data_IF_178320907215
#
_entry.id   IF_178320907215
#
_cell.length_a   1.000
_cell.length_b   1.000
_cell.length_c   1.000
_cell.angle_alpha   90.00
_cell.angle_beta   90.00
_cell.angle_gamma   90.00
#
_symmetry.space_group_name_H-M   'P 1'
#
loop_
_entity.id
_entity.type
_entity.pdbx_description
1 polymer ?
#
# COMPACT_ATOMS: atom_id res chain seq x y z
N UNK A 1 -24.42 -8.72 14.74
CA UNK A 1 -24.71 -9.07 12.94
C UNK A 1 -23.41 -9.03 12.18
N UNK A 2 -23.21 -10.01 11.53
CA UNK A 2 -22.13 -10.47 10.51
C UNK A 2 -22.36 -9.13 9.27
N UNK A 3 -21.73 -8.11 9.19
CA UNK A 3 -21.71 -7.29 8.19
C UNK A 3 -21.41 -8.26 6.82
N UNK A 4 -21.99 -8.34 5.68
CA UNK A 4 -21.63 -8.80 4.43
C UNK A 4 -21.33 -6.81 3.37
N UNK A 5 -20.37 -7.19 2.89
CA UNK A 5 -19.15 -6.43 2.16
C UNK A 5 -19.62 -7.28 0.92
N UNK A 6 -20.44 -6.30 -0.53
CA UNK A 6 -20.05 -6.79 -1.84
C UNK A 6 -19.31 -6.03 -2.57
N UNK A 7 -18.22 -6.37 -3.14
CA UNK A 7 -18.23 -5.69 -3.91
C UNK A 7 -17.71 -6.48 -6.08
N UNK A 8 -17.99 -5.25 -6.87
CA UNK A 8 -18.05 -5.42 -8.32
C UNK A 8 -16.90 -5.95 -8.70
N UNK A 9 -16.88 -6.79 -9.58
CA UNK A 9 -15.91 -7.58 -10.18
C UNK A 9 -16.20 -7.52 -11.88
N UNK A 10 -15.60 -6.72 -12.91
CA UNK A 10 -15.69 -6.72 -14.10
C UNK A 10 -14.65 -7.62 -14.89
N UNK A 11 -14.56 -8.68 -15.29
CA UNK A 11 -13.86 -9.52 -15.88
C UNK A 11 -14.12 -9.39 -18.28
N UNK A 12 -12.70 -8.80 -18.44
CA UNK A 12 -12.91 -9.05 -19.50
C UNK A 12 -12.09 -10.61 -20.20
N UNK A 13 -13.04 -10.45 -21.06
CA UNK A 13 -12.47 -12.37 -21.83
C UNK A 13 -12.05 -12.15 -23.36
N UNK A 14 -10.49 -12.59 -23.43
CA UNK A 14 -9.97 -12.51 -24.85
C UNK A 14 -10.24 -13.85 -25.12
N UNK A 15 -10.78 -14.64 -25.74
CA UNK A 15 -10.73 -15.31 -26.99
C UNK A 15 -10.01 -15.75 -27.55
N UNK A 16 -8.87 -15.96 -28.13
CA UNK A 16 -8.25 -16.50 -29.44
C UNK A 16 -9.17 -16.37 -30.18
N UNK A 17 -9.18 -15.37 -31.52
CA UNK A 17 -9.60 -15.06 -33.05
C UNK A 17 -10.38 -16.61 -32.79
N UNK A 18 -12.08 -16.01 -33.63
CA UNK A 18 -12.75 -16.18 -34.18
C UNK A 18 -13.85 -15.57 -34.03
N UNK A 19 -14.45 -14.73 -35.03
CA UNK A 19 -15.86 -13.88 -35.55
C UNK A 19 -16.56 -13.30 -34.45
N UNK A 20 -16.56 -11.90 -34.63
CA UNK A 20 -17.37 -10.92 -34.34
C UNK A 20 -18.66 -11.23 -32.98
N UNK A 21 -18.17 -11.55 -31.99
CA UNK A 21 -19.40 -10.83 -30.75
C UNK A 21 -18.39 -10.57 -29.33
N UNK A 22 -18.84 -9.40 -29.64
CA UNK A 22 -18.43 -8.67 -28.71
C UNK A 22 -19.23 -8.79 -27.35
N UNK A 23 -18.55 -10.29 -26.79
CA UNK A 23 -19.06 -10.62 -25.30
C UNK A 23 -19.10 -9.49 -24.25
N UNK A 24 -20.25 -8.86 -23.64
CA UNK A 24 -20.22 -7.97 -22.68
C UNK A 24 -19.08 -8.88 -21.72
N UNK A 25 -18.20 -7.83 -20.97
CA UNK A 25 -17.48 -8.55 -19.28
C UNK A 25 -18.31 -9.34 -18.54
N UNK A 26 -18.27 -10.25 -18.08
CA UNK A 26 -19.25 -11.02 -17.32
C UNK A 26 -19.01 -10.61 -15.85
N UNK A 27 -19.80 -9.79 -15.31
CA UNK A 27 -19.77 -9.07 -13.88
C UNK A 27 -19.76 -10.31 -13.00
N UNK A 28 -19.13 -10.65 -12.14
CA UNK A 28 -19.36 -11.11 -10.89
C UNK A 28 -19.07 -10.07 -9.79
N UNK A 29 -20.09 -10.70 -8.74
CA UNK A 29 -19.77 -9.83 -7.46
C UNK A 29 -19.13 -11.06 -6.65
N UNK A 30 -18.22 -10.15 -6.05
CA UNK A 30 -16.96 -10.91 -5.06
C UNK A 30 -17.81 -10.31 -3.87
N UNK A 31 -17.97 -11.65 -3.09
CA UNK A 31 -18.02 -11.27 -1.69
C UNK A 31 -17.84 -11.88 -0.62
N UNK A 32 -17.72 -10.76 0.13
CA UNK A 32 -16.61 -10.69 1.99
C UNK A 32 -17.74 -11.23 2.64
N UNK A 33 -17.08 -12.28 3.74
CA UNK A 33 -18.00 -12.06 4.86
C UNK A 33 -16.70 -12.00 5.87
N UNK A 34 -16.94 -10.78 7.05
CA UNK A 34 -16.15 -10.59 7.57
C UNK A 34 -15.95 -11.29 8.65
N UNK A 35 -14.94 -12.21 9.21
CA UNK A 35 -14.61 -12.48 10.65
C UNK A 35 -13.94 -12.53 11.80
N UNK A 36 -13.63 -11.29 11.58
CA UNK A 36 -12.92 -10.52 12.64
C UNK A 36 -12.65 -8.97 12.56
N UNK A 37 -12.67 -8.85 13.49
CA UNK A 37 -12.67 -7.45 13.70
C UNK A 37 -11.51 -6.88 15.23
N UNK A 38 -10.11 -6.45 14.82
CA UNK A 38 -9.33 -6.11 16.11
C UNK A 38 -8.86 -4.29 16.05
N UNK A 39 -9.19 -3.89 17.22
CA UNK A 39 -9.24 -2.42 17.40
C UNK A 39 -11.00 -1.60 17.60
N UNK A 40 -11.36 -2.48 17.90
CA UNK A 40 -12.94 -2.27 18.80
C UNK A 40 -13.23 -2.10 20.05
N UNK A 41 -12.41 -2.83 20.84
CA UNK A 41 -13.19 -2.93 21.97
C UNK A 41 -12.79 -1.60 22.64
N UNK A 42 -13.16 -1.43 24.00
CA UNK A 42 -12.20 -0.36 24.60
C UNK A 42 -11.59 -0.76 26.27
N UNK A 43 -12.01 -1.88 26.55
CA UNK A 43 -11.85 -2.48 28.02
C UNK A 43 -10.84 -3.36 27.97
N UNK A 44 -10.11 -3.96 26.87
CA UNK A 44 -8.76 -5.12 26.49
C UNK A 44 -7.61 -3.95 26.22
N UNK A 45 -6.74 -4.25 27.30
CA UNK A 45 -5.74 -3.89 27.54
C UNK A 45 -5.10 -3.92 26.53
N UNK A 46 -4.23 -2.96 25.17
CA UNK A 46 -3.58 -3.19 24.46
C UNK A 46 -4.12 -3.67 22.96
N UNK A 47 -5.46 -3.31 23.16
CA UNK A 47 -6.54 -4.08 21.79
C UNK A 47 -7.05 -2.74 21.09
N UNK A 48 -6.61 -1.50 20.91
CA UNK A 48 -6.87 -0.46 20.34
C UNK A 48 -5.68 -0.25 19.46
N UNK A 49 -5.64 0.67 18.64
CA UNK A 49 -4.83 1.26 17.45
C UNK A 49 -4.85 2.59 17.48
N UNK A 50 -3.62 3.53 17.96
CA UNK A 50 -3.59 4.90 17.87
C UNK A 50 -3.62 5.31 16.66
N UNK A 51 -2.69 4.78 15.84
CA UNK A 51 -2.39 4.69 13.98
C UNK A 51 -1.32 3.64 13.57
N UNK A 52 -2.45 2.34 13.65
CA UNK A 52 -2.05 1.42 12.64
C UNK A 52 -1.60 1.56 11.33
N UNK A 53 -0.30 1.51 11.10
CA UNK A 53 0.51 1.86 9.88
C UNK A 53 0.27 0.43 8.60
N UNK A 54 1.11 -1.00 9.42
CA UNK A 54 0.83 -1.83 8.62
C UNK A 54 1.08 -3.33 9.77
N UNK A 55 0.57 -4.15 9.56
CA UNK A 55 0.48 -5.60 9.59
C UNK A 55 0.63 -6.48 8.98
N UNK A 56 1.49 -8.04 9.31
CA UNK A 56 1.89 -8.77 8.76
C UNK A 56 1.35 -10.09 9.66
N UNK A 57 0.70 -11.33 8.92
CA UNK A 57 0.44 -12.54 9.49
C UNK A 57 1.44 -13.63 9.65
N UNK A 58 1.84 -13.97 10.61
CA UNK A 58 3.18 -15.20 9.97
C UNK A 58 2.64 -16.42 9.71
N UNK A 59 3.03 -17.69 9.38
CA UNK A 59 2.42 -19.21 9.58
C UNK A 59 1.37 -19.52 10.10
N UNK A 60 1.79 -19.22 11.59
CA UNK A 60 0.91 -19.91 12.48
C UNK A 60 -0.47 -18.85 12.77
N UNK A 61 -0.61 -17.83 11.68
CA UNK A 61 -1.64 -17.20 12.11
C UNK A 61 -1.86 -16.03 13.23
N UNK A 62 -0.17 -15.84 13.88
CA UNK A 62 -0.29 -14.20 14.88
C UNK A 62 0.07 -12.98 14.00
N UNK A 63 -0.78 -12.43 14.72
CA UNK A 63 -0.65 -11.23 13.55
C UNK A 63 0.17 -9.94 14.49
N UNK A 64 0.65 -9.46 13.67
CA UNK A 64 2.08 -8.48 14.25
C UNK A 64 1.57 -7.23 13.60
N UNK A 65 1.21 -6.04 14.40
CA UNK A 65 0.91 -4.58 14.05
C UNK A 65 1.86 -3.56 14.69
N UNK A 66 2.32 -2.76 13.62
CA UNK A 66 3.18 -1.64 13.64
C UNK A 66 2.07 -0.46 13.85
N UNK A 67 1.58 -0.14 15.09
CA UNK A 67 1.39 0.73 15.70
C UNK A 67 2.17 2.44 15.83
N UNK A 68 2.14 3.23 14.69
CA UNK A 68 2.80 4.25 14.54
C UNK A 68 3.15 5.50 15.71
N UNK A 69 1.84 5.47 15.60
CA UNK A 69 1.56 6.43 16.83
C UNK A 69 1.48 6.40 18.31
N UNK A 70 1.20 5.03 18.54
CA UNK A 70 1.41 4.53 20.03
C UNK A 70 3.04 4.08 19.94
N UNK A 71 3.19 3.66 18.85
CA UNK A 71 5.44 3.57 19.14
C UNK A 71 5.35 1.96 19.74
N UNK A 72 4.72 1.37 19.36
CA UNK A 72 4.52 -0.08 19.48
C UNK A 72 4.22 -0.79 18.20
N UNK A 73 4.64 -2.65 19.02
CA UNK A 73 4.57 -3.30 17.23
C UNK A 73 3.97 -3.47 18.87
N UNK A 74 2.00 -4.53 18.47
CA UNK A 74 1.14 -5.40 18.99
C UNK A 74 0.71 -6.49 18.12
N UNK A 75 0.71 -7.83 19.25
CA UNK A 75 0.97 -9.05 18.35
C UNK A 75 -0.17 -9.56 19.35
N UNK A 76 -0.87 -10.57 18.01
CA UNK A 76 -2.24 -11.28 18.71
C UNK A 76 -2.30 -12.36 17.92
N UNK A 77 -2.93 -13.02 18.82
CA UNK A 77 -3.62 -14.62 17.91
C UNK A 77 -4.26 -14.92 17.14
N UNK A 78 -4.47 -16.11 16.23
CA UNK A 78 -4.89 -16.14 15.12
C UNK A 78 -6.53 -15.72 15.69
N UNK A 79 -7.09 -15.38 16.88
CA UNK A 79 -8.60 -15.18 17.14
C UNK A 79 -8.36 -13.58 17.85
N UNK A 80 -7.55 -12.99 17.19
CA UNK A 80 -7.48 -11.55 17.50
C UNK A 80 -7.48 -11.26 18.89
N UNK A 81 -7.01 -12.18 20.07
CA UNK A 81 -6.73 -11.55 21.43
C UNK A 81 -5.07 -11.46 21.57
N UNK A 82 -5.16 -9.91 21.95
CA UNK A 82 -3.53 -9.84 22.66
C UNK A 82 -2.93 -10.80 23.09
N UNK A 83 -1.73 -10.85 22.74
CA UNK A 83 -0.80 -11.56 23.17
C UNK A 83 0.31 -11.14 23.72
N UNK A 84 0.87 -10.34 23.04
CA UNK A 84 1.91 -9.24 23.73
C UNK A 84 2.57 -8.24 23.03
N UNK A 85 3.20 -6.80 23.39
CA UNK A 85 3.51 -5.93 22.70
C UNK A 85 4.78 -5.69 23.01
N UNK A 86 5.59 -4.68 22.17
CA UNK A 86 6.75 -4.48 22.74
C UNK A 86 7.39 -3.41 21.62
N UNK A 87 8.49 -2.69 21.81
CA UNK A 87 8.94 -1.10 21.66
C UNK A 87 8.37 -0.14 22.29
N UNK A 88 8.79 1.05 22.74
CA UNK A 88 8.75 2.00 23.41
C UNK A 88 8.81 3.40 22.40
N UNK A 89 8.94 4.71 22.53
CA UNK A 89 9.12 6.07 22.73
C UNK A 89 10.26 5.91 23.01
N UNK A 90 11.15 6.25 21.96
CA UNK A 90 12.58 6.44 22.00
C UNK A 90 13.70 6.12 20.63
N UNK A 91 14.70 6.52 21.20
CA UNK A 91 15.92 6.19 20.01
C UNK A 91 16.59 5.13 20.94
N UNK A 92 16.49 4.52 22.14
CA UNK A 92 17.36 3.48 22.10
C UNK A 92 17.18 1.97 21.34
N UNK A 93 18.30 0.71 21.77
CA UNK A 93 17.80 -0.38 20.76
C UNK A 93 16.22 -1.00 21.74
N UNK A 94 15.68 -1.21 20.07
CA UNK A 94 14.39 -2.07 20.29
C UNK A 94 13.19 -0.23 20.38
N UNK A 95 13.36 0.48 20.42
CA UNK A 95 12.56 2.28 20.87
C UNK A 95 11.81 2.02 19.43
N UNK A 96 11.34 2.72 19.09
CA UNK A 96 10.63 3.52 17.96
C UNK A 96 10.31 4.87 18.69
N UNK A 97 10.10 5.29 16.97
CA UNK A 97 9.71 6.86 16.77
C UNK A 97 8.45 7.20 16.12
N UNK A 98 8.13 6.06 15.10
CA UNK A 98 7.04 6.17 14.15
C UNK A 98 7.21 4.76 13.41
N UNK A 99 7.10 3.51 14.10
CA UNK A 99 7.39 2.52 13.04
C UNK A 99 5.78 2.27 12.00
N UNK A 100 6.84 2.00 10.79
CA UNK A 100 5.46 2.43 9.44
C UNK A 100 5.31 1.16 8.43
N UNK A 101 6.52 0.05 8.86
CA UNK A 101 6.09 -1.43 7.86
C UNK A 101 6.62 -2.52 8.94
N UNK A 102 6.28 -3.77 8.58
CA UNK A 102 6.63 -4.85 9.21
C UNK A 102 6.79 -5.84 8.36
N UNK A 103 7.44 -7.08 8.37
CA UNK A 103 7.82 -8.02 7.66
C UNK A 103 8.43 -9.50 9.08
N UNK A 104 7.60 -10.70 8.48
CA UNK A 104 8.36 -11.73 9.16
C UNK A 104 8.97 -12.70 8.65
N UNK A 105 9.96 -13.44 8.81
CA UNK A 105 10.39 -13.98 7.98
C UNK A 105 10.13 -15.97 8.86
N UNK A 106 10.44 -16.34 7.63
CA UNK A 106 10.08 -17.42 7.47
C UNK A 106 10.89 -18.69 8.97
N UNK A 107 12.12 -17.67 9.25
CA UNK A 107 12.55 -17.86 10.76
C UNK A 107 12.31 -17.63 12.29
N UNK A 108 10.95 -16.80 11.73
CA UNK A 108 9.91 -16.04 12.60
C UNK A 108 10.87 -14.42 13.01
N UNK A 109 12.04 -14.09 12.54
CA UNK A 109 12.55 -12.70 12.81
C UNK A 109 11.20 -11.47 12.29
N UNK A 110 11.46 -11.02 13.13
CA UNK A 110 10.50 -9.72 13.06
C UNK A 110 11.74 -8.16 12.27
N UNK A 111 11.26 -7.90 11.28
CA UNK A 111 11.69 -6.46 10.97
C UNK A 111 10.79 -5.78 10.57
N UNK A 112 10.91 -4.46 11.05
CA UNK A 112 9.77 -3.33 11.42
C UNK A 112 10.80 -2.12 11.04
N UNK A 113 10.52 -1.62 9.75
CA UNK A 113 10.83 0.04 9.39
C UNK A 113 10.20 0.94 10.06
N UNK A 114 11.02 1.71 10.76
CA UNK A 114 11.09 2.86 11.63
C UNK A 114 11.12 3.91 10.73
N UNK A 115 10.29 5.04 10.42
CA UNK A 115 10.07 6.14 9.38
C UNK A 115 10.79 6.98 10.10
N UNK A 116 10.27 7.46 11.62
CA UNK A 116 11.24 8.43 11.94
C UNK A 116 12.72 8.22 13.00
N UNK A 117 12.69 7.11 13.00
CA UNK A 117 14.21 7.13 13.33
C UNK A 117 15.07 6.56 12.34
N UNK A 118 14.63 6.02 10.94
CA UNK A 118 15.44 5.99 9.46
C UNK A 118 15.81 5.22 9.48
N UNK A 119 15.59 3.50 9.97
CA UNK A 119 16.58 2.86 10.42
C UNK A 119 15.66 0.98 10.16
N UNK A 120 15.75 0.44 9.64
CA UNK A 120 15.14 -1.24 9.88
C UNK A 120 15.53 -1.97 11.24
N UNK A 121 14.99 -2.20 12.23
CA UNK A 121 15.17 -2.91 13.51
C UNK A 121 14.58 -4.33 13.54
N UNK A 122 15.72 -5.06 13.89
CA UNK A 122 15.54 -7.02 13.87
C UNK A 122 15.37 -6.94 15.25
N UNK A 123 14.00 -8.16 15.19
CA UNK A 123 13.89 -8.65 16.74
C UNK A 123 13.59 -10.30 16.56
N UNK A 124 13.55 -11.13 17.60
CA UNK A 124 13.34 -11.91 17.68
C UNK A 124 11.32 -12.45 17.37
N UNK A 125 10.62 -13.87 17.33
CA UNK A 125 9.42 -13.90 17.49
C UNK A 125 8.97 -12.94 18.27
N UNK A 126 9.59 -13.22 19.66
CA UNK A 126 9.12 -12.81 21.11
C UNK A 126 9.26 -10.98 21.15
N UNK A 127 9.73 -10.73 20.29
CA UNK A 127 9.79 -8.98 20.17
C UNK A 127 11.16 -8.46 21.41
N UNK A 128 12.11 -9.69 21.28
CA UNK A 128 13.34 -9.04 21.95
C UNK A 128 14.20 -8.57 20.93
N UNK A 129 14.91 -7.50 21.04
CA UNK A 129 15.66 -6.89 19.99
C UNK A 129 16.99 -7.55 20.12
N UNK A 130 17.33 -7.27 18.33
CA UNK A 130 18.48 -8.50 17.87
C UNK A 130 19.60 -7.09 17.56
N UNK A 131 19.15 -6.24 16.33
CA UNK A 131 20.23 -5.20 15.64
C UNK A 131 19.46 -4.22 15.29
N UNK A 132 20.03 -3.20 14.38
CA UNK A 132 19.21 -2.38 13.36
C UNK A 132 20.31 -1.84 12.48
N UNK A 133 20.23 -1.46 11.64
CA UNK A 133 20.56 -0.70 10.00
C UNK A 133 20.22 0.32 10.16
N UNK A 134 20.71 1.61 10.12
CA UNK A 134 20.66 3.04 10.05
C UNK A 134 20.66 3.24 8.39
N UNK A 135 19.90 3.70 8.25
CA UNK A 135 18.98 4.47 6.85
C UNK A 135 19.67 5.48 6.41
N UNK A 136 19.38 6.53 7.28
CA UNK A 136 19.06 7.90 7.36
C UNK A 136 18.28 8.75 5.61
N UNK A 137 17.28 8.00 5.72
CA UNK A 137 16.45 8.26 4.71
C UNK A 137 14.97 8.03 5.13
N UNK A 138 14.46 8.71 5.23
CA UNK A 138 12.64 8.44 5.85
C UNK A 138 12.41 6.45 5.00
N UNK A 139 12.20 5.93 5.50
CA UNK A 139 12.19 4.59 5.10
C UNK A 139 10.53 4.13 5.19
N UNK A 140 10.08 3.95 4.04
CA UNK A 140 8.38 3.77 3.83
C UNK A 140 8.13 2.83 3.76
N UNK A 141 8.67 1.28 3.87
CA UNK A 141 7.84 0.33 3.65
C UNK A 141 9.26 -0.88 3.31
N UNK A 142 9.05 -2.19 3.58
CA UNK A 142 9.59 -3.43 3.80
C UNK A 142 9.47 -4.38 3.39
N UNK A 143 9.90 -5.39 2.57
CA UNK A 143 9.40 -6.39 1.93
C UNK A 143 10.42 -7.34 1.92
N UNK A 144 9.90 -8.70 1.79
CA UNK A 144 10.59 -9.87 1.96
C UNK A 144 10.74 -10.76 0.66
N UNK A 145 11.62 -11.51 0.34
CA UNK A 145 11.82 -12.45 -0.36
C UNK A 145 11.82 -13.96 0.01
N UNK A 146 11.68 -14.80 -0.41
CA UNK A 146 11.01 -16.26 0.49
C UNK A 146 12.78 -16.68 0.48
N UNK A 147 13.93 -16.18 0.24
CA UNK A 147 15.22 -16.44 0.79
C UNK A 147 15.72 -15.42 1.93
N UNK A 148 14.78 -14.89 1.98
CA UNK A 148 15.02 -14.32 3.45
C UNK A 148 15.69 -12.82 2.99
N UNK A 149 16.37 -12.23 1.84
CA UNK A 149 16.64 -10.99 1.62
C UNK A 149 15.46 -10.08 1.78
N UNK A 150 16.12 -8.93 2.04
CA UNK A 150 14.93 -7.44 2.52
C UNK A 150 15.02 -6.84 0.78
N UNK A 151 13.76 -5.95 0.50
CA UNK A 151 13.33 -4.82 -0.16
C UNK A 151 13.18 -3.62 0.68
N UNK A 152 13.73 -2.49 0.70
CA UNK A 152 13.15 -1.46 1.23
C UNK A 152 13.45 -0.38 0.57
N UNK A 153 11.58 0.26 0.63
CA UNK A 153 11.69 1.23 0.19
C UNK A 153 11.90 2.46 0.57
N UNK A 154 12.27 3.55 0.38
CA UNK A 154 12.88 4.96 1.15
C UNK A 154 12.59 5.99 0.05
N UNK A 155 12.22 7.01 0.52
CA UNK A 155 11.90 8.39 -0.19
C UNK A 155 12.86 9.67 -0.08
N UNK A 156 13.59 9.54 -1.08
CA UNK A 156 14.23 11.21 -1.07
C UNK A 156 13.47 12.10 -1.77
N UNK A 157 12.96 13.06 -0.42
CA UNK A 157 12.58 14.01 -0.65
C UNK A 157 13.30 15.36 -1.00
N UNK A 158 13.04 15.94 -2.01
CA UNK A 158 13.37 17.45 -2.58
C UNK A 158 12.98 17.97 -2.36
N UNK A 159 13.70 19.43 -1.19
CA UNK A 159 12.42 20.07 -0.97
C UNK A 159 12.86 21.57 -1.82
N UNK A 160 13.72 21.85 -2.75
CA UNK A 160 14.07 22.76 -3.37
C UNK A 160 12.75 23.14 -4.28
N UNK A 161 11.32 22.24 -4.51
CA UNK A 161 10.79 22.98 -5.97
C UNK A 161 9.07 23.24 -5.23
N UNK A 162 8.12 24.06 -5.88
CA UNK A 162 7.30 24.30 -5.72
C UNK A 162 6.09 22.91 -5.87
N UNK A 163 6.85 21.64 -6.84
CA UNK A 163 6.04 20.56 -6.55
C UNK A 163 7.13 19.35 -6.06
N UNK A 164 6.36 18.91 -4.56
CA UNK A 164 7.35 18.08 -4.14
C UNK A 164 7.76 16.64 -5.12
N UNK A 165 9.14 17.21 -5.70
CA UNK A 165 9.19 15.83 -5.65
C UNK A 165 10.08 14.64 -5.43
N UNK A 166 9.92 13.60 -4.51
CA UNK A 166 10.15 12.50 -4.11
C UNK A 166 10.86 11.56 -4.83
N UNK A 167 11.83 11.34 -4.87
CA UNK A 167 12.67 9.86 -5.45
C UNK A 167 12.70 9.04 -4.52
N UNK A 168 11.77 7.79 -5.35
CA UNK A 168 11.44 6.85 -4.66
C UNK A 168 12.49 5.73 -5.28
N UNK A 169 13.19 4.76 -4.51
CA UNK A 169 14.39 4.07 -4.39
C UNK A 169 13.89 2.77 -3.80
N UNK A 170 14.39 1.47 -4.20
CA UNK A 170 14.29 0.36 -3.29
C UNK A 170 15.55 0.07 -3.48
N UNK A 171 16.25 -0.28 -2.25
CA UNK A 171 17.78 -0.97 -1.83
C UNK A 171 17.18 -2.58 -1.53
N UNK A 172 18.42 -3.67 -1.54
CA UNK A 172 18.44 -4.60 -1.16
C UNK A 172 19.38 -4.72 0.15
N UNK A 173 18.94 -6.14 1.00
CA UNK A 173 19.68 -6.08 2.13
C UNK A 173 19.71 -7.88 1.88
N UNK A 174 20.76 -8.22 3.11
CA UNK A 174 20.36 -9.91 3.59
C UNK A 174 19.70 -9.44 4.89
N UNK A 175 19.30 -10.97 5.14
CA UNK A 175 18.99 -11.08 6.65
C UNK A 175 19.52 -10.72 8.11
N UNK A 176 20.52 -10.20 7.73
CA UNK A 176 21.49 -9.63 8.91
C UNK A 176 21.39 -8.00 8.55
N UNK A 177 21.10 -8.09 7.92
CA UNK A 177 20.82 -6.25 7.44
C UNK A 177 22.04 -5.43 6.89
N UNK A 178 22.87 -6.65 6.16
CA UNK A 178 24.10 -5.62 4.91
C UNK A 178 23.53 -5.66 4.19
N UNK A 179 24.04 -4.23 3.40
CA UNK A 179 23.42 -3.92 1.95
C UNK A 179 24.14 -4.97 1.12
N UNK A 180 23.28 -5.70 0.14
CA UNK A 180 23.37 -6.06 -0.91
C UNK A 180 23.53 -5.22 -2.22
N UNK A 181 22.41 -4.52 -2.40
CA UNK A 181 22.78 -3.65 -3.73
C UNK A 181 21.88 -2.03 -2.76
N UNK A 182 22.96 -0.83 -3.53
CA UNK A 182 22.36 0.41 -2.86
C UNK A 182 20.62 0.49 -3.55
N UNK A 183 20.70 0.34 -4.78
CA UNK A 183 19.78 0.49 -5.44
C UNK A 183 19.22 -0.05 -6.33
N UNK A 184 18.30 -0.93 -6.50
CA UNK A 184 17.97 -1.75 -7.18
C UNK A 184 16.69 -1.38 -8.57
N UNK A 185 16.09 -0.16 -8.31
CA UNK A 185 15.31 0.67 -8.59
C UNK A 185 14.99 2.18 -8.04
N UNK A 186 15.12 2.96 -8.87
CA UNK A 186 14.72 4.59 -8.77
C UNK A 186 14.40 4.96 -9.70
N UNK A 187 13.56 5.83 -9.61
CA UNK A 187 12.42 6.99 -10.16
C UNK A 187 11.52 8.20 -9.46
N UNK A 188 12.03 9.33 -9.97
CA UNK A 188 11.42 11.04 -9.36
C UNK A 188 10.04 10.26 -9.90
N UNK A 189 8.95 10.45 -8.59
CA UNK A 189 7.67 10.66 -8.46
C UNK A 189 7.19 11.77 -7.59
N UNK A 190 6.79 12.79 -8.85
CA UNK A 190 5.21 13.84 -8.22
C UNK A 190 4.21 13.37 -8.09
N UNK A 191 4.09 13.57 -6.80
CA UNK A 191 2.67 13.03 -6.29
C UNK A 191 1.63 14.11 -5.39
N UNK A 192 2.67 15.00 -4.71
CA UNK A 192 2.10 16.01 -3.81
C UNK A 192 2.28 17.78 -4.20
N UNK A 193 1.71 18.56 -4.48
CA UNK A 193 1.64 20.23 -4.75
C UNK A 193 1.66 20.81 -3.64
N UNK A 194 2.15 22.20 -3.28
CA UNK A 194 1.94 23.23 -2.71
C UNK A 194 1.19 24.14 -2.40
N UNK A 195 0.16 24.13 -2.00
CA UNK A 195 -1.29 25.28 -2.37
C UNK A 195 -1.22 26.19 -1.40
N UNK A 196 -0.93 27.23 -1.74
CA UNK A 196 -0.73 28.50 -0.63
C UNK A 196 -2.34 28.92 -0.58
N UNK A 197 -2.89 28.81 0.77
CA UNK A 197 -4.30 29.03 1.27
C UNK A 197 -4.42 30.34 1.92
N UNK A 198 -3.35 31.36 1.64
CA UNK A 198 -4.17 33.11 2.00
C UNK A 198 -2.83 34.01 1.44
N UNK A 199 -3.06 34.88 1.77
CA UNK A 199 -2.17 36.07 1.80
C UNK A 199 -0.99 36.50 2.05
N UNK A 200 -0.91 35.61 3.68
CA UNK A 200 -0.06 35.52 3.85
C UNK A 200 0.83 34.88 3.62
N UNK A 201 0.82 33.81 2.81
CA UNK A 201 1.80 32.91 2.42
C UNK A 201 1.61 31.75 3.22
N UNK A 202 0.59 31.15 3.58
CA UNK A 202 0.69 29.40 4.55
C UNK A 202 0.35 28.60 3.45
N UNK A 203 0.92 27.87 3.50
CA UNK A 203 0.71 26.57 2.45
C UNK A 203 0.42 25.54 3.29
N UNK A 204 -0.20 24.33 2.41
CA UNK A 204 -0.47 23.16 2.30
C UNK A 204 -0.26 22.35 1.26
N UNK A 205 0.25 21.01 1.47
CA UNK A 205 0.50 19.76 1.13
C UNK A 205 -0.94 19.05 0.26
N UNK A 206 -1.13 19.19 -0.72
CA UNK A 206 -1.90 17.94 -0.89
C UNK A 206 -1.47 17.41 -2.07
N UNK A 207 -2.18 15.74 -2.30
CA UNK A 207 -2.73 14.76 -3.21
C UNK A 207 -2.93 15.34 -4.11
N UNK A 208 -1.98 15.52 -5.69
CA UNK A 208 -2.60 15.45 -7.01
C UNK A 208 -3.02 14.37 -7.25
N UNK A 209 -4.28 13.95 -7.83
CA UNK A 209 -5.25 13.53 -8.14
C UNK A 209 -4.78 12.60 -9.45
N UNK A 210 -5.33 11.09 -9.29
CA UNK A 210 -4.40 10.71 -10.66
C UNK A 210 -3.08 10.78 -11.16
N UNK A 211 -1.78 11.35 -9.74
CA UNK A 211 -0.53 11.45 -10.00
C UNK A 211 0.08 9.90 -9.94
N UNK A 212 0.98 10.00 -11.05
CA UNK A 212 1.80 8.61 -11.10
C UNK A 212 2.10 7.96 -10.25
N UNK A 213 2.03 6.68 -9.75
CA UNK A 213 2.81 6.36 -8.51
C UNK A 213 3.31 4.72 -8.91
N UNK A 214 4.21 4.97 -7.92
CA UNK A 214 5.14 3.03 -7.90
C UNK A 214 4.42 2.10 -7.04
N UNK A 215 4.07 1.47 -7.59
CA UNK A 215 3.42 0.33 -6.57
C UNK A 215 4.46 -0.77 -6.63
N UNK A 216 5.01 -1.59 -5.67
CA UNK A 216 5.47 -2.98 -6.06
C UNK A 216 5.14 -3.74 -5.03
N UNK A 217 5.66 -5.02 -5.10
CA UNK A 217 5.23 -6.22 -4.58
C UNK A 217 6.38 -7.40 -4.05
N UNK A 218 6.67 -7.95 -3.05
CA UNK A 218 7.55 -8.91 -3.46
C UNK A 218 6.59 -10.24 -3.11
N UNK A 219 6.77 -11.24 -4.02
CA UNK A 219 6.24 -12.48 -4.20
C UNK A 219 7.02 -13.44 -4.68
N UNK A 220 7.13 -14.33 -3.74
CA UNK A 220 7.79 -15.39 -3.10
C UNK A 220 9.69 -15.21 -3.61
N UNK A 221 10.60 -15.34 -4.72
CA UNK A 221 11.23 -15.13 -4.95
C UNK A 221 11.48 -13.96 -6.23
N UNK A 222 10.11 -13.19 -6.10
CA UNK A 222 10.26 -12.36 -7.18
C UNK A 222 9.88 -10.90 -7.02
N UNK A 223 10.67 -9.87 -6.97
CA UNK A 223 9.67 -8.43 -6.68
C UNK A 223 9.33 -7.76 -8.33
N UNK A 224 7.95 -7.16 -7.75
CA UNK A 224 7.09 -6.66 -9.09
C UNK A 224 7.26 -4.95 -8.53
N UNK A 225 7.48 -4.48 -9.71
CA UNK A 225 7.87 -2.80 -9.66
C UNK A 225 7.29 -2.24 -10.37
N UNK A 226 5.66 -1.39 -10.88
CA UNK A 226 5.28 -1.11 -11.72
C UNK A 226 4.90 0.42 -11.83
N UNK A 227 5.09 1.29 -12.55
CA UNK A 227 5.51 2.67 -12.47
C UNK A 227 4.09 3.23 -13.56
N UNK A 228 3.00 3.25 -12.67
CA UNK A 228 1.63 3.00 -13.33
C UNK A 228 0.97 4.12 -14.37
N UNK A 229 1.87 4.89 -15.00
CA UNK A 229 1.51 6.14 -15.88
C UNK A 229 2.15 5.73 -17.03
N UNK A 230 3.15 4.33 -16.61
CA UNK A 230 3.65 3.83 -17.80
C UNK A 230 3.16 2.41 -18.40
N UNK A 231 2.21 2.16 -18.13
CA UNK A 231 1.53 0.38 -18.06
C UNK A 231 2.38 -0.53 -17.91
N UNK A 232 3.56 -0.29 -17.02
CA UNK A 232 4.48 -1.60 -17.54
C UNK A 232 4.92 -1.48 -15.87
N UNK A 233 5.54 -3.13 -15.86
CA UNK A 233 5.88 -3.60 -14.62
C UNK A 233 7.19 -4.07 -14.85
N UNK A 234 8.35 -3.83 -13.95
CA UNK A 234 9.33 -4.44 -13.92
C UNK A 234 9.57 -5.79 -12.63
N UNK A 235 9.92 -7.00 -13.36
CA UNK A 235 10.47 -7.82 -12.77
C UNK A 235 11.39 -8.01 -12.30
N UNK A 236 12.10 -8.49 -10.78
CA UNK A 236 13.42 -8.59 -10.41
C UNK A 236 13.85 -10.21 -9.73
N UNK A 237 14.96 -10.58 -9.44
CA UNK A 237 14.78 -11.88 -8.47
C UNK A 237 15.11 -11.45 -7.41
N UNK A 238 15.85 -12.30 -6.85
CA UNK A 238 15.88 -11.70 -5.38
C UNK A 238 17.49 -11.42 -4.77
N UNK A 239 18.03 -11.35 -5.71
CA UNK A 239 19.56 -10.73 -6.32
C UNK A 239 19.69 -9.20 -6.45
N UNK A 240 18.38 -8.84 -6.84
CA UNK A 240 18.08 -7.20 -7.75
C UNK A 240 18.10 -7.52 -8.90
N UNK A 241 18.55 -8.61 -9.85
CA UNK A 241 18.65 -8.59 -11.09
C UNK A 241 17.50 -8.62 -11.90
N UNK A 242 17.26 -7.60 -13.11
CA UNK A 242 16.22 -7.41 -13.70
C UNK A 242 15.77 -8.57 -14.50
N UNK A 243 14.86 -9.42 -14.49
CA UNK A 243 14.38 -10.90 -15.20
C UNK A 243 13.49 -9.99 -16.49
N UNK A 244 12.78 -9.17 -16.25
CA UNK A 244 11.67 -9.06 -17.40
C UNK A 244 10.88 -7.70 -17.21
N UNK A 245 9.87 -7.21 -17.93
CA UNK A 245 8.92 -6.31 -18.33
C UNK A 245 7.37 -6.68 -18.52
N UNK A 246 7.25 -7.05 -17.70
CA UNK A 246 5.60 -6.93 -18.26
C UNK A 246 4.40 -5.83 -18.29
N UNK A 247 3.80 -5.64 -19.44
CA UNK A 247 3.18 -4.65 -20.42
C UNK A 247 2.03 -4.77 -20.25
N UNK A 248 0.96 -3.79 -19.73
CA UNK A 248 -0.75 -3.70 -20.03
C UNK A 248 -1.03 -3.65 -21.66
N UNK A 249 -1.91 -4.51 -21.93
CA UNK A 249 -2.23 -3.84 -23.31
C UNK A 249 -3.10 -3.11 -23.44
N UNK A 250 -3.51 -2.24 -22.80
CA UNK A 250 -4.74 -1.38 -22.91
C UNK A 250 -4.75 0.10 -23.35
N UNK A 251 -6.13 0.35 -23.97
CA UNK A 251 -5.87 1.76 -24.20
C UNK A 251 -5.88 2.64 -22.91
N UNK A 252 -4.88 3.56 -22.89
CA UNK A 252 -4.50 4.84 -22.24
C UNK A 252 -5.94 5.89 -22.01
N UNK A 253 -6.43 5.66 -20.72
CA UNK A 253 -7.88 6.25 -20.76
C UNK A 253 -7.72 7.63 -20.08
N UNK A 254 -7.92 9.03 -20.89
CA UNK A 254 -7.34 10.69 -20.20
C UNK A 254 -8.39 10.30 -18.70
N UNK A 255 -7.63 11.33 -18.41
CA UNK A 255 -8.57 11.71 -17.14
C UNK A 255 -9.38 13.00 -17.55
N UNK A 256 -10.56 12.82 -16.54
CA UNK A 256 -11.76 13.31 -16.83
C UNK A 256 -11.81 14.76 -16.76
N UNK A 257 -12.40 15.51 -17.81
CA UNK A 257 -12.19 17.02 -17.68
C UNK A 257 -12.31 17.46 -16.54
N UNK A 258 -14.00 17.56 -15.94
CA UNK A 258 -13.79 17.11 -14.78
C UNK A 258 -13.55 17.44 -13.36
N UNK A 259 -12.45 16.55 -12.96
CA UNK A 259 -11.82 15.93 -12.04
C UNK A 259 -11.23 16.88 -11.43
N UNK A 260 -10.56 17.60 -12.43
CA UNK A 260 -9.55 19.25 -11.43
C UNK A 260 -10.96 19.67 -10.90
N UNK A 261 -11.71 20.37 -11.39
CA UNK A 261 -12.71 21.42 -10.79
C UNK A 261 -13.47 20.67 -9.41
N UNK A 262 -13.51 19.34 -9.42
CA UNK A 262 -14.56 18.35 -8.15
C UNK A 262 -12.97 18.25 -7.25
N UNK A 263 -12.30 18.49 -7.46
CA UNK A 263 -11.15 18.36 -6.76
C UNK A 263 -10.60 19.67 -5.99
N UNK A 264 -10.83 20.76 -6.65
CA UNK A 264 -10.82 22.23 -6.21
C UNK A 264 -11.78 22.65 -5.48
N UNK A 265 -12.92 21.89 -5.87
CA UNK A 265 -14.43 22.58 -4.87
C UNK A 265 -14.13 21.95 -4.01
N UNK A 266 -14.30 19.80 -3.65
CA UNK A 266 -13.93 19.31 -2.60
C UNK A 266 -13.14 19.67 -1.62
N UNK A 267 -11.65 20.26 -2.43
CA UNK A 267 -10.65 20.92 -1.50
C UNK A 267 -10.76 22.05 -0.46
N UNK A 268 -11.45 22.62 -0.70
CA UNK A 268 -11.68 24.12 -0.75
C UNK A 268 -13.29 24.19 0.76
N UNK A 269 -14.02 23.09 0.00
CA UNK A 269 -15.00 22.78 1.15
C UNK A 269 -14.39 22.17 2.32
N UNK A 270 -13.35 21.44 2.03
CA UNK A 270 -12.48 20.45 3.51
C UNK A 270 -11.42 22.01 4.80
N UNK A 271 -11.48 22.68 3.48
CA UNK A 271 -10.63 23.79 4.62
C UNK A 271 -11.92 24.50 5.25
N UNK A 272 -13.18 24.83 4.32
CA UNK A 272 -13.84 25.76 4.62
C UNK A 272 -14.21 25.84 6.46
N UNK A 273 -13.83 27.40 7.13
CA UNK A 273 -13.93 27.29 8.50
C UNK A 273 -12.49 27.53 9.16
N UNK A 274 -11.24 27.02 8.61
CA UNK A 274 -10.55 27.52 8.80
C UNK A 274 -9.63 28.85 9.41
N UNK A 275 -9.12 29.33 10.34
CA UNK A 275 -8.60 30.66 11.07
C UNK A 275 -8.08 30.51 9.42
N UNK A 276 -8.19 32.14 8.93
CA UNK A 276 -7.33 32.78 8.27
C UNK A 276 -7.06 32.28 6.52
N UNK A 277 -8.04 31.24 6.21
CA UNK A 277 -8.18 30.64 5.07
C UNK A 277 -8.76 31.37 4.02
N UNK A 278 -8.20 31.86 3.28
CA UNK A 278 -8.76 32.53 1.59
C UNK A 278 -9.42 31.81 0.33
N UNK A 279 -10.35 31.17 0.13
CA UNK A 279 -10.77 30.29 -0.99
C UNK A 279 -10.60 30.49 -2.07
N UNK A 280 -10.41 32.32 -2.28
CA UNK A 280 -9.96 32.39 -3.93
C UNK A 280 -8.57 31.91 -3.97
N UNK A 281 -7.72 32.47 -2.82
CA UNK A 281 -6.35 32.45 -3.01
C UNK A 281 -5.76 30.86 -3.54
N UNK A 282 -6.69 29.86 -2.63
CA UNK A 282 -6.64 28.58 -2.64
C UNK A 282 -6.95 27.87 -4.18
N UNK A 283 -8.33 28.82 -4.70
CA UNK A 283 -8.44 27.87 -6.08
C UNK A 283 -7.12 28.73 -6.96
N UNK A 284 -6.54 29.88 -6.96
CA UNK A 284 -5.83 30.53 -8.03
C UNK A 284 -4.69 29.73 -7.84
N UNK A 285 -4.66 29.29 -6.77
CA UNK A 285 -2.87 27.93 -6.51
C UNK A 285 -2.82 26.87 -6.65
N UNK A 286 -4.45 26.00 -6.84
CA UNK A 286 -4.55 25.55 -7.30
C UNK A 286 -5.07 24.81 -8.77
N UNK A 287 -5.45 26.12 -9.95
CA UNK A 287 -5.90 25.75 -10.97
C UNK A 287 -4.37 26.11 -11.80
N UNK A 288 -3.23 26.40 -11.06
CA UNK A 288 -1.82 26.45 -11.73
C UNK A 288 -1.45 24.70 -11.63
N UNK A 289 -1.58 24.31 -10.59
CA UNK A 289 -1.43 22.55 -10.64
C UNK A 289 -1.42 22.23 -12.13
N UNK A 290 -0.73 21.10 -13.12
CA UNK A 290 -1.04 20.37 -14.07
C UNK A 290 -1.62 18.77 -13.23
N UNK A 291 -2.62 18.66 -14.01
CA UNK A 291 -2.95 17.24 -14.22
C UNK A 291 -2.09 16.02 -14.58
N UNK A 292 -1.93 15.00 -14.75
CA UNK A 292 -1.71 13.93 -15.70
C UNK A 292 -2.53 13.57 -17.00
N UNK A 293 -2.06 13.20 -17.59
CA UNK A 293 -2.47 13.34 -19.22
C UNK A 293 -3.71 12.19 -19.25
N UNK A 294 -3.24 11.33 -18.48
CA UNK A 294 -3.67 9.83 -18.73
C UNK A 294 -4.16 9.53 -17.12
N UNK A 295 -4.79 8.65 -17.00
CA UNK A 295 -5.65 8.14 -15.56
C UNK A 295 -4.20 6.82 -15.30
N UNK A 296 -4.31 6.43 -14.26
CA UNK A 296 -2.94 5.45 -13.75
C UNK A 296 -3.72 4.04 -14.10
N UNK A 297 -2.64 3.31 -14.74
CA UNK A 297 -3.05 1.93 -14.89
C UNK A 297 -3.32 1.13 -14.26
N UNK A 298 -2.75 1.00 -13.19
CA UNK A 298 -2.78 0.20 -11.99
C UNK A 298 -2.43 0.71 -10.45
N UNK A 299 -3.57 0.52 -9.38
CA UNK A 299 -3.09 0.86 -7.82
C UNK A 299 -2.47 0.20 -7.04
N UNK A 300 -2.57 -1.32 -7.15
CA UNK A 300 -1.95 -2.67 -6.31
C UNK A 300 -1.04 -3.54 -7.68
N UNK A 301 -0.16 -4.49 -7.00
CA UNK A 301 0.26 -6.22 -7.36
C UNK A 301 0.02 -6.63 -6.39
N UNK A 302 -0.61 -7.85 -6.78
CA UNK A 302 -1.13 -9.15 -6.13
C UNK A 302 -1.08 -10.22 -6.96
N UNK A 303 -0.28 -11.43 -6.18
CA UNK A 303 -0.23 -12.79 -6.42
C UNK A 303 -1.83 -13.97 -6.48
N UNK A 304 -1.85 -14.92 -7.50
CA UNK A 304 -2.92 -15.88 -7.31
C UNK A 304 -2.01 -17.04 -6.65
N UNK A 305 -2.90 -18.10 -6.02
CA UNK A 305 -2.03 -19.22 -5.70
C UNK A 305 -1.96 -20.68 -6.60
N UNK A 306 -1.99 -19.83 -8.07
CA UNK A 306 -1.69 -20.68 -8.82
C UNK A 306 -0.37 -19.91 -9.48
N UNK A 307 0.10 -18.63 -9.30
CA UNK A 307 1.25 -17.86 -9.11
C UNK A 307 1.29 -17.09 -10.35
N UNK A 308 -0.26 -15.82 -10.42
CA UNK A 308 -0.10 -14.99 -11.43
C UNK A 308 -0.15 -13.73 -10.77
N UNK A 309 0.42 -12.83 -11.87
CA UNK A 309 0.08 -11.25 -11.13
C UNK A 309 -0.75 -10.64 -11.45
N UNK A 310 -1.73 -9.60 -10.36
CA UNK A 310 -3.39 -9.12 -11.10
C UNK A 310 -2.78 -7.46 -10.51
N UNK A 311 -3.34 -6.76 -11.38
CA UNK A 311 -2.70 -5.06 -11.66
C UNK A 311 -4.41 -4.38 -11.39
N UNK A 312 -4.96 -3.98 -10.19
CA UNK A 312 -6.56 -3.34 -10.12
C UNK A 312 -6.61 -1.89 -10.31
N UNK A 313 -7.33 -1.71 -11.89
CA UNK A 313 -7.66 -0.49 -12.33
C UNK A 313 -9.19 -0.17 -11.55
N UNK A 314 -9.56 1.55 -10.91
CA UNK A 314 -10.34 1.79 -10.27
C UNK A 314 -10.99 2.67 -11.53
N UNK A 315 -11.92 2.89 -12.15
CA UNK A 315 -12.37 3.44 -12.70
C UNK A 315 -13.94 4.12 -13.12
N UNK A 316 -14.95 3.05 -12.54
CA UNK A 316 -16.54 2.96 -12.14
C UNK A 316 -16.84 2.27 -11.10
N UNK A 317 -17.28 2.53 -9.62
CA UNK A 317 -17.76 1.80 -9.01
C UNK A 317 -17.38 0.49 -8.96
N UNK A 318 -16.84 -0.17 -9.19
CA UNK A 318 -16.17 -1.34 -9.64
C UNK A 318 -14.75 -1.70 -10.31
N UNK A 319 -14.31 -3.19 -9.73
CA UNK A 319 -13.38 -3.31 -9.90
C UNK A 319 -13.09 -3.99 -11.14
N UNK A 320 -12.29 -3.21 -11.90
CA UNK A 320 -11.63 -3.50 -13.29
C UNK A 320 -10.41 -4.35 -13.62
N UNK A 321 -10.55 -6.09 -13.39
CA UNK A 321 -9.57 -6.83 -13.41
C UNK A 321 -9.00 -7.50 -14.94
N UNK A 322 -7.64 -6.87 -15.12
CA UNK A 322 -6.88 -7.23 -16.42
C UNK A 322 -6.44 -9.08 -16.10
N UNK A 323 -7.32 -9.92 -16.93
CA UNK A 323 -6.09 -11.57 -16.39
C UNK A 323 -5.52 -12.09 -17.54
N UNK A 324 -4.71 -12.48 -17.71
CA UNK A 324 -3.67 -13.26 -18.56
C UNK A 324 -3.77 -14.40 -18.69
N UNK A 325 -4.56 -15.28 -19.87
CA UNK A 325 -4.75 -16.39 -20.08
C UNK A 325 -4.15 -17.58 -19.70
N UNK A 326 -4.69 -19.22 -18.60
CA UNK A 326 -5.68 -19.77 -19.36
C UNK A 326 -6.49 -20.26 -19.02
N UNK A 327 -7.60 -20.94 -19.25
CA UNK A 327 -8.61 -21.54 -18.48
C UNK A 327 -9.65 -21.15 -17.27
N UNK A 328 -10.67 -21.02 -17.17
CA UNK A 328 -11.96 -20.03 -16.71
C UNK A 328 -12.29 -21.06 -15.04
N UNK A 329 -11.58 -22.06 -14.58
CA UNK A 329 -12.33 -23.02 -14.22
C UNK A 329 -11.08 -22.51 -12.76
N UNK A 330 -9.86 -22.00 -12.85
CA UNK A 330 -8.88 -21.44 -12.22
C UNK A 330 -8.66 -20.55 -11.09
N UNK A 331 -9.66 -19.58 -11.81
CA UNK A 331 -10.00 -17.72 -10.65
C UNK A 331 -10.46 -18.28 -9.82
N UNK A 332 -11.11 -19.43 -9.23
CA UNK A 332 -11.86 -19.43 -8.01
C UNK A 332 -10.64 -19.05 -6.24
N UNK A 333 -9.50 -19.44 -7.00
CA UNK A 333 -8.40 -19.41 -5.62
C UNK A 333 -7.60 -17.89 -5.34
N UNK A 334 -7.77 -17.19 -6.90
CA UNK A 334 -7.20 -15.80 -6.69
C UNK A 334 -6.35 -14.90 -5.14
N UNK A 335 -5.46 -14.73 -4.81
CA UNK A 335 -5.06 -14.22 -3.50
C UNK A 335 -4.79 -12.37 -4.55
N UNK A 336 -5.57 -11.39 -3.30
CA UNK A 336 -5.56 -10.39 -4.17
C UNK A 336 -5.06 -9.29 -2.84
N UNK A 337 -4.34 -8.37 -3.33
CA UNK A 337 -4.46 -6.74 -2.94
C UNK A 337 -5.41 -5.92 -3.71
N UNK A 338 -6.58 -5.36 -3.53
CA UNK A 338 -7.40 -4.51 -3.64
C UNK A 338 -7.85 -3.82 -2.95
N UNK A 339 -8.13 -2.59 -3.24
CA UNK A 339 -8.34 -1.37 -2.40
C UNK A 339 -8.13 -1.38 -0.88
N UNK A 340 -6.65 -1.59 -0.38
CA UNK A 340 -5.53 -1.63 0.49
C UNK A 340 -6.21 -3.65 1.80
N UNK A 341 -6.75 -4.03 0.63
CA UNK A 341 -6.60 -5.31 1.07
C UNK A 341 -5.19 -5.93 1.66
N UNK A 342 -4.77 -6.97 1.84
CA UNK A 342 -3.66 -7.53 2.12
C UNK A 342 -4.52 -9.42 2.69
N UNK A 343 -3.41 -10.36 1.42
CA UNK A 343 -4.23 -11.60 1.83
C UNK A 343 -3.07 -12.77 2.58
N UNK A 344 -3.31 -12.91 3.41
CA UNK A 344 -2.42 -14.16 4.24
C UNK A 344 -3.43 -15.37 4.73
N UNK A 345 -2.61 -16.37 4.46
CA UNK A 345 -3.11 -18.18 4.47
C UNK A 345 -4.83 -18.22 4.52
N UNK A 346 -5.33 -17.91 3.58
CA UNK A 346 -6.37 -18.21 2.89
C UNK A 346 -7.28 -16.89 3.00
N UNK A 347 -6.87 -15.81 3.76
CA UNK A 347 -8.09 -14.84 4.37
C UNK A 347 -7.32 -13.09 3.93
N UNK A 348 -8.29 -12.11 3.80
CA UNK A 348 -8.35 -11.06 3.19
C UNK A 348 -7.78 -10.52 4.80
N UNK A 349 -7.58 -9.57 4.86
CA UNK A 349 -7.18 -8.17 5.82
C UNK A 349 -6.98 -6.85 5.47
N UNK A 350 -7.94 -6.01 6.13
CA UNK A 350 -7.96 -4.47 5.34
C UNK A 350 -7.63 -3.83 7.14
N UNK A 351 -6.90 -2.71 6.76
CA UNK A 351 -6.86 -1.41 7.98
C UNK A 351 -8.24 -0.74 7.39
N UNK A 352 -9.73 -0.24 8.12
CA UNK A 352 -9.94 0.65 8.13
C UNK A 352 -9.77 2.06 8.78
N UNK A 353 -10.12 2.85 8.56
CA UNK A 353 -9.64 4.61 9.14
C UNK A 353 -10.76 5.34 8.94
N UNK A 354 -11.35 5.49 9.78
CA UNK A 354 -12.71 6.44 9.38
C UNK A 354 -12.06 8.13 10.54
N UNK A 355 -12.69 9.13 10.42
CA UNK A 355 -12.46 10.13 11.25
C UNK A 355 -13.36 9.67 12.59
N UNK A 356 -14.61 9.46 12.34
CA UNK A 356 -15.24 9.52 13.41
C UNK A 356 -15.25 7.63 14.32
N UNK A 357 -14.36 6.67 13.96
CA UNK A 357 -14.00 5.20 14.30
C UNK A 357 -12.82 5.25 14.92
N UNK A 358 -12.49 4.35 15.37
CA UNK A 358 -11.34 3.71 16.18
C UNK A 358 -10.62 2.78 14.53
N UNK A 359 -9.34 3.30 14.63
CA UNK A 359 -8.79 2.48 13.60
C UNK A 359 -8.92 1.10 14.07
N UNK A 360 -9.49 0.09 12.61
CA UNK A 360 -9.35 -1.72 13.01
C UNK A 360 -8.80 -2.10 11.70
N UNK A 361 -8.06 -3.40 12.02
CA UNK A 361 -7.77 -4.50 11.37
C UNK A 361 -9.14 -5.35 11.05
N UNK A 362 -9.80 -5.71 10.08
CA UNK A 362 -10.67 -6.38 9.69
C UNK A 362 -10.42 -7.86 8.68
N UNK A 363 -10.37 -9.20 9.37
CA UNK A 363 -10.45 -10.52 8.72
C UNK A 363 -11.79 -10.39 7.94
N UNK A 364 -11.55 -11.02 6.83
CA UNK A 364 -12.43 -11.27 5.94
C UNK A 364 -12.33 -12.85 5.26
N UNK A 365 -13.28 -13.46 5.21
CA UNK A 365 -13.04 -14.72 3.92
C UNK A 365 -13.65 -14.40 2.97
N UNK A 366 -13.59 -14.63 1.82
CA UNK A 366 -14.04 -14.84 0.51
C UNK A 366 -15.40 -15.86 0.45
N UNK A 367 -16.63 -15.44 0.03
CA UNK A 367 -17.43 -16.47 0.25
C UNK A 367 -17.82 -16.67 -1.61
N UNK A 368 -18.13 -15.80 -2.31
CA UNK A 368 -18.40 -16.15 -3.65
C UNK A 368 -18.33 -15.46 -4.87
#
# INVERSE_FOLDING_TARGET
>A
MKQVMKITLFVLMFGILNLFCSQQPQVKNITFKQELTIGQNTELEGGWFNSLKDFYVDKDGQIYCADGSDQKIKVFDRSGNPVFQFGQKGQGPGDFAFPNAIVVSKNDEIYVADMGLRNIAKFTKNGKFINSVKIGMPVIRVGMFDSGHLVIEIAKIDRHKEITQSIFELRLYDAELNVLKNSIYERPVEHYAWITTNDQGQAVTQKIPFAPQIVWNVIGDRLYVGYNAEYKISVFDDNGNFITEIIKQAEQQKVPVKAKTEWIETTIERFSGRANFMPGIMKRSMEKISFPKFMPAFTSIAQLPDGFVVFENSLDQGIMGMLYKKNYEEIQKAIFSFDGFKYFHGKFYKIIRSEDEPVRLIRYSLVE
#
